data_IF_060937534965
#
_entry.id   IF_060937534965
#
_cell.length_a   1.000
_cell.length_b   1.000
_cell.length_c   1.000
_cell.angle_alpha   90.00
_cell.angle_beta   90.00
_cell.angle_gamma   90.00
#
_symmetry.space_group_name_H-M   'P 1'
#
loop_
_entity.id
_entity.type
_entity.pdbx_description
1 polymer ?
#
# COMPACT_ATOMS: atom_id res chain seq x y z
N UNK A 1 10.90 -1.47 4.36
CA UNK A 1 11.92 -0.65 4.75
C UNK A 1 11.28 0.47 4.73
N UNK A 2 10.12 0.59 5.12
CA UNK A 2 9.36 2.13 4.69
C UNK A 2 8.87 2.56 5.89
N UNK A 3 8.63 3.48 6.28
CA UNK A 3 7.86 4.31 7.24
C UNK A 3 6.30 4.43 7.05
N UNK A 4 5.59 4.42 7.74
CA UNK A 4 4.15 3.79 7.66
C UNK A 4 3.57 5.25 8.85
N UNK A 5 4.39 5.89 9.36
CA UNK A 5 3.88 7.10 10.02
C UNK A 5 3.86 6.96 11.53
N UNK A 6 4.30 5.45 11.79
CA UNK A 6 4.56 5.27 13.43
C UNK A 6 5.59 6.21 14.03
N UNK A 7 5.20 6.91 15.19
CA UNK A 7 5.73 7.80 16.05
C UNK A 7 5.53 8.84 15.56
N UNK A 8 4.48 9.50 14.74
CA UNK A 8 4.26 10.77 14.19
C UNK A 8 2.05 10.58 15.03
N UNK A 9 1.90 12.13 14.78
CA UNK A 9 0.35 12.06 14.72
C UNK A 9 -0.96 11.42 14.38
N UNK A 10 0.18 11.06 12.62
CA UNK A 10 -1.22 10.45 12.51
C UNK A 10 -0.31 8.95 11.54
N UNK A 11 -0.52 7.79 12.12
CA UNK A 11 -0.13 6.36 11.84
C UNK A 11 -0.95 6.13 10.79
N UNK A 12 -0.26 5.00 10.27
CA UNK A 12 -0.74 4.15 9.28
C UNK A 12 -1.75 5.17 7.90
N UNK A 13 -1.50 6.42 8.01
CA UNK A 13 -2.17 7.73 7.32
C UNK A 13 -0.69 8.04 6.20
N UNK A 14 0.66 7.77 6.55
CA UNK A 14 1.43 8.59 6.22
C UNK A 14 2.08 7.02 5.93
N UNK A 15 3.05 7.23 4.43
CA UNK A 15 4.26 6.35 3.99
C UNK A 15 5.15 7.12 3.55
N UNK A 16 6.58 6.81 3.56
CA UNK A 16 7.61 7.81 3.35
C UNK A 16 8.66 6.81 4.21
N UNK A 17 10.09 7.25 3.39
CA UNK A 17 11.47 6.82 3.57
C UNK A 17 12.43 7.84 3.18
N UNK A 18 13.46 8.38 3.80
CA UNK A 18 14.58 9.70 3.10
C UNK A 18 14.61 9.15 1.41
N UNK A 19 14.54 7.85 0.90
CA UNK A 19 15.04 8.01 -0.39
C UNK A 19 13.91 8.56 -1.17
N UNK A 20 12.37 8.66 -1.02
CA UNK A 20 11.51 8.69 -1.55
C UNK A 20 11.64 9.81 -2.41
N UNK A 21 10.70 10.20 -3.17
CA UNK A 21 10.50 11.85 -4.21
C UNK A 21 8.82 11.46 -3.90
N UNK A 22 8.56 12.38 -2.59
CA UNK A 22 7.36 12.11 -2.41
C UNK A 22 6.24 12.91 -3.53
N UNK A 23 6.54 14.08 -4.32
CA UNK A 23 5.79 14.65 -5.41
C UNK A 23 5.86 13.83 -6.21
N UNK A 24 6.47 12.92 -6.51
CA UNK A 24 7.11 12.23 -8.07
C UNK A 24 5.74 10.91 -7.75
N UNK A 25 6.22 10.33 -6.03
CA UNK A 25 5.02 8.95 -6.15
C UNK A 25 3.77 9.51 -5.75
N UNK A 26 3.21 11.19 -5.26
CA UNK A 26 1.82 11.10 -5.50
C UNK A 26 1.49 11.29 -6.44
N UNK A 27 2.31 12.20 -7.85
CA UNK A 27 1.99 12.69 -8.93
C UNK A 27 1.27 10.38 -9.35
N UNK A 28 2.11 9.82 -9.33
CA UNK A 28 1.98 8.34 -10.06
C UNK A 28 0.82 7.77 -9.34
N UNK A 29 0.77 7.87 -7.96
CA UNK A 29 -0.41 7.66 -7.20
C UNK A 29 -2.00 7.88 -7.45
N UNK A 30 -1.75 8.99 -7.83
CA UNK A 30 -3.00 9.75 -8.27
C UNK A 30 -3.36 9.34 -9.59
N UNK A 31 -2.09 9.18 -10.37
CA UNK A 31 -2.89 9.19 -11.69
C UNK A 31 -3.23 7.69 -12.07
N UNK A 32 -3.40 6.60 -10.85
CA UNK A 32 -3.57 5.19 -10.83
C UNK A 32 -5.64 5.66 -10.65
N UNK A 33 -6.14 6.66 -10.07
CA UNK A 33 -7.47 7.19 -10.07
C UNK A 33 -7.98 6.05 -9.30
N UNK A 34 -7.56 5.75 -8.18
CA UNK A 34 -7.66 4.80 -7.17
C UNK A 34 -9.21 5.20 -6.36
N UNK A 35 -9.90 4.44 -6.21
CA UNK A 35 -11.39 4.71 -5.48
C UNK A 35 -10.79 5.30 -3.96
N UNK A 36 -12.03 6.11 -3.70
CA UNK A 36 -12.07 6.39 -2.15
C UNK A 36 -10.78 6.75 -1.74
N UNK A 37 -9.69 7.40 -2.32
CA UNK A 37 -8.34 8.11 -1.70
C UNK A 37 -7.60 9.08 -2.68
N UNK A 38 -6.82 9.79 -2.29
CA UNK A 38 -5.62 10.96 -2.48
C UNK A 38 -4.28 10.44 -1.78
N UNK A 39 -3.24 10.76 -2.70
CA UNK A 39 -2.01 10.86 -2.00
C UNK A 39 -1.65 12.69 -2.15
N UNK A 40 -1.13 12.87 -1.67
CA UNK A 40 -0.09 14.12 -0.88
C UNK A 40 0.87 13.98 -0.52
N UNK A 41 1.80 14.66 -1.21
CA UNK A 41 3.45 14.83 -0.96
C UNK A 41 3.17 15.39 0.56
N UNK A 42 3.99 14.61 1.07
CA UNK A 42 4.29 15.27 3.04
C UNK A 42 5.75 15.04 3.39
N UNK A 43 6.34 15.54 4.17
CA UNK A 43 7.90 15.61 4.80
C UNK A 43 7.71 15.36 6.39
N UNK A 44 7.77 14.16 6.63
CA UNK A 44 7.88 14.14 8.38
C UNK A 44 8.79 13.60 8.94
N UNK A 45 9.21 13.40 10.04
CA UNK A 45 10.41 12.98 11.18
C UNK A 45 9.59 12.00 11.87
N UNK A 46 9.94 9.97 11.91
CA UNK A 46 9.04 9.24 12.45
C UNK A 46 9.83 9.87 13.76
N UNK A 47 9.07 9.19 14.78
CA UNK A 47 10.01 9.29 16.38
C UNK A 47 10.11 7.39 16.49
N UNK A 48 10.02 6.56 15.70
CA UNK A 48 9.99 5.40 16.09
C UNK A 48 10.42 4.85 14.79
N UNK A 49 10.62 3.21 14.77
CA UNK A 49 11.00 2.18 13.60
C UNK A 49 9.60 2.00 12.62
N UNK A 50 10.46 2.10 11.23
CA UNK A 50 11.83 2.73 10.69
C UNK A 50 11.67 3.71 10.60
N UNK A 51 13.29 4.52 10.49
CA UNK A 51 14.08 5.65 10.47
C UNK A 51 13.79 6.75 11.52
N UNK A 52 13.78 6.72 13.27
CA UNK A 52 13.70 6.99 13.89
C UNK A 52 14.26 8.16 13.43
N UNK A 53 14.23 9.89 13.86
CA UNK A 53 15.08 11.03 14.02
C UNK A 53 15.22 10.99 12.39
N UNK A 54 14.89 10.39 11.06
CA UNK A 54 15.28 10.37 9.70
C UNK A 54 14.46 11.47 9.51
N UNK A 55 14.23 12.34 8.66
CA UNK A 55 13.75 13.05 7.64
C UNK A 55 13.28 12.55 6.80
N UNK A 56 11.66 12.14 6.29
CA UNK A 56 10.91 11.15 5.67
C UNK A 56 10.45 12.33 4.97
N UNK A 57 10.39 11.51 3.26
CA UNK A 57 9.35 11.71 1.96
C UNK A 57 8.53 11.04 1.99
N UNK A 58 7.65 11.54 1.31
CA UNK A 58 6.84 10.02 0.73
C UNK A 58 4.97 11.18 0.54
N UNK A 59 3.94 10.17 0.92
CA UNK A 59 2.66 10.50 1.29
C UNK A 59 1.74 10.48 2.24
N UNK A 60 0.96 11.18 2.55
CA UNK A 60 -0.12 11.47 3.19
C UNK A 60 -1.47 10.87 2.51
N UNK A 61 -2.01 9.61 2.97
CA UNK A 61 -2.88 9.02 2.06
C UNK A 61 -4.39 9.57 2.67
N UNK A 62 -5.15 10.58 1.81
CA UNK A 62 -6.07 11.13 2.58
C UNK A 62 -7.41 10.26 2.27
N UNK A 63 -8.59 9.69 2.83
CA UNK A 63 -9.79 8.95 2.82
C UNK A 63 -10.44 9.65 2.51
N UNK A 64 -11.28 9.70 1.25
CA UNK A 64 -12.56 10.55 0.43
C UNK A 64 -13.43 9.58 0.76
N UNK A 65 -13.39 8.13 0.73
CA UNK A 65 -14.87 7.33 0.63
C UNK A 65 -14.23 6.08 1.16
N UNK A 66 -14.73 5.87 2.43
CA UNK A 66 -14.53 4.58 2.89
C UNK A 66 -15.04 3.15 2.27
N UNK A 67 -16.20 3.34 1.84
CA UNK A 67 -17.37 2.44 1.08
C UNK A 67 -16.47 2.13 -0.20
N UNK A 68 -16.09 2.83 -1.05
CA UNK A 68 -15.43 3.05 -2.25
C UNK A 68 -14.09 2.65 -2.48
N UNK A 69 -13.38 2.27 -1.00
CA UNK A 69 -11.98 1.76 -1.00
C UNK A 69 -11.76 0.47 -0.90
N UNK A 70 -10.96 -0.03 -2.05
CA UNK A 70 -10.58 -1.54 -1.58
C UNK A 70 -9.33 -1.23 -1.30
N UNK A 71 -9.25 -1.16 0.19
CA UNK A 71 -7.77 -1.22 1.14
C UNK A 71 -6.91 -2.44 0.77
N UNK A 72 -7.09 -4.00 -0.01
CA UNK A 72 -6.30 -4.71 0.12
C UNK A 72 -5.25 -4.40 -1.44
N UNK A 73 -6.74 -3.62 -2.83
CA UNK A 73 -5.80 -3.42 -3.75
C UNK A 73 -4.56 -2.28 -3.35
N UNK A 74 -5.41 -1.36 -2.61
CA UNK A 74 -4.35 -0.33 -2.05
C UNK A 74 -2.66 -0.20 -1.98
N UNK A 75 -3.06 -1.62 -1.02
CA UNK A 75 -1.69 -1.98 -0.23
C UNK A 75 -1.03 -2.49 -1.92
N UNK A 76 -1.50 -3.18 -2.69
CA UNK A 76 -0.62 -3.60 -4.06
C UNK A 76 -0.54 -2.35 -4.92
N UNK A 77 -1.69 -1.49 -5.43
CA UNK A 77 -1.04 -0.19 -6.13
C UNK A 77 0.01 0.57 -5.03
N UNK A 78 0.47 0.85 -3.99
CA UNK A 78 1.77 1.53 -2.87
C UNK A 78 2.65 0.32 -3.77
N UNK A 79 2.73 -0.63 -3.44
CA UNK A 79 4.09 -1.93 -3.18
C UNK A 79 4.43 -1.96 -4.86
N UNK A 80 3.45 -1.94 -5.82
CA UNK A 80 3.96 -1.54 -7.14
C UNK A 80 4.85 -0.27 -7.71
N UNK A 81 3.91 1.22 -6.79
CA UNK A 81 4.16 1.67 -7.53
C UNK A 81 5.75 2.32 -6.47
N UNK A 82 5.87 1.96 -5.45
CA UNK A 82 7.30 1.68 -4.93
C UNK A 82 8.29 1.04 -5.48
N UNK A 83 7.87 -0.69 -5.75
CA UNK A 83 9.02 -1.19 -6.91
C UNK A 83 8.93 -0.48 -8.13
N UNK A 84 8.28 -0.21 -9.06
CA UNK A 84 8.33 0.85 -10.29
C UNK A 84 9.52 1.97 -9.72
N UNK A 85 8.91 2.63 -9.26
CA UNK A 85 9.77 4.28 -9.09
C UNK A 85 11.19 4.08 -8.46
N UNK A 86 11.37 2.94 -7.21
CA UNK A 86 12.67 2.98 -6.33
C UNK A 86 13.09 1.36 -6.08
N UNK A 87 12.98 0.93 -7.54
CA UNK A 87 13.30 -0.27 -7.58
C UNK A 87 14.60 -1.26 -6.65
N UNK A 88 15.71 -0.09 -6.28
CA UNK A 88 17.35 -0.17 -5.72
C UNK A 88 17.09 -0.40 -4.33
N UNK A 89 15.99 0.94 -3.84
CA UNK A 89 15.53 1.01 -2.40
C UNK A 89 14.86 0.39 -1.65
N UNK A 90 13.52 -0.34 -2.68
CA UNK A 90 12.42 -0.82 -2.29
C UNK A 90 12.86 -1.83 -1.60
N UNK A 91 12.63 -2.40 -0.56
CA UNK A 91 12.81 -4.27 -0.12
C UNK A 91 11.89 -4.83 -0.45
N UNK A 92 10.98 -5.34 -1.65
CA UNK A 92 9.62 -5.30 -1.63
C UNK A 92 9.66 -7.28 -1.40
N UNK A 93 10.48 -7.84 -1.10
CA UNK A 93 10.86 -9.63 -0.32
C UNK A 93 10.21 -9.44 1.36
N UNK A 94 10.60 -7.98 1.83
CA UNK A 94 10.11 -7.78 3.12
C UNK A 94 8.43 -7.71 3.06
N UNK A 95 7.90 -7.44 2.73
CA UNK A 95 6.74 -7.57 2.32
C UNK A 95 5.71 -9.08 2.06
N UNK A 96 6.07 -10.03 1.96
CA UNK A 96 6.01 -11.18 1.83
C UNK A 96 4.67 -11.70 2.92
N UNK A 97 5.60 -11.29 4.08
CA UNK A 97 4.36 -11.89 5.26
C UNK A 97 3.45 -10.69 5.58
N UNK A 98 3.34 -9.71 5.21
CA UNK A 98 2.31 -9.06 5.14
C UNK A 98 1.28 -9.30 3.95
N UNK A 99 1.80 -9.41 3.29
CA UNK A 99 1.04 -10.06 1.50
C UNK A 99 0.37 -11.46 1.76
N UNK A 100 1.48 -12.52 2.12
CA UNK A 100 0.84 -13.31 2.36
C UNK A 100 0.55 -14.55 1.07
N UNK A 101 0.99 -13.56 0.27
CA UNK A 101 0.66 -14.82 -1.18
C UNK A 101 2.41 -14.55 -2.15
N UNK A 102 3.23 -15.42 -2.54
CA UNK A 102 4.52 -15.04 -3.30
C UNK A 102 3.73 -14.63 -4.55
N UNK A 103 3.01 -14.86 -5.31
CA UNK A 103 2.52 -14.69 -6.49
C UNK A 103 2.15 -13.71 -6.89
N UNK A 104 1.96 -12.68 -5.78
CA UNK A 104 1.30 -11.21 -5.61
C UNK A 104 2.86 -10.48 -5.99
N UNK A 105 3.52 -10.68 -5.24
CA UNK A 105 4.87 -10.17 -5.36
C UNK A 105 6.06 -10.44 -6.91
N UNK A 106 5.69 -11.80 -7.35
CA UNK A 106 5.97 -12.37 -8.28
C UNK A 106 5.08 -11.68 -9.68
N UNK A 107 4.02 -11.40 -9.55
CA UNK A 107 3.29 -10.19 -10.56
C UNK A 107 3.63 -8.54 -10.56
N UNK A 108 4.09 -8.14 -8.98
CA UNK A 108 4.21 -6.97 -9.15
C UNK A 108 6.00 -6.72 -9.90
N UNK A 109 6.55 -7.63 -9.63
CA UNK A 109 7.71 -7.68 -10.43
C UNK A 109 8.24 -7.98 -12.00
N UNK A 110 7.13 -8.70 -12.13
CA UNK A 110 6.92 -9.07 -14.01
C UNK A 110 6.60 -7.51 -14.10
N UNK A 111 5.81 -6.55 -13.65
CA UNK A 111 5.34 -5.36 -14.03
C UNK A 111 3.76 -5.66 -14.49
N UNK A 112 3.01 -6.51 -14.00
CA UNK A 112 1.42 -6.69 -14.10
C UNK A 112 0.87 -5.99 -13.19
N UNK A 113 -0.59 -5.24 -13.77
CA UNK A 113 -1.41 -3.97 -13.60
C UNK A 113 -1.55 -4.65 -12.33
N UNK A 114 -2.18 -3.36 -11.21
CA UNK A 114 -1.98 -3.54 -9.94
C UNK A 114 -3.83 -4.36 -9.78
N UNK A 115 -4.27 -3.73 -10.62
CA UNK A 115 -5.88 -3.97 -10.62
C UNK A 115 -5.96 -5.51 -11.38
N UNK A 116 -5.65 -5.75 -12.68
CA UNK A 116 -5.19 -7.38 -12.83
C UNK A 116 -4.74 -8.41 -11.40
N UNK A 117 -3.75 -7.72 -10.70
CA UNK A 117 -3.60 -8.66 -9.48
C UNK A 117 -4.55 -8.67 -8.79
N UNK A 118 -5.47 -7.68 -8.38
CA UNK A 118 -6.61 -8.06 -7.65
C UNK A 118 -7.84 -8.49 -8.07
N UNK A 119 -8.28 -8.28 -9.62
CA UNK A 119 -8.82 -9.23 -10.08
C UNK A 119 -8.79 -11.27 -9.78
N UNK A 120 -7.10 -11.33 -10.18
CA UNK A 120 -6.96 -12.85 -10.29
C UNK A 120 -7.53 -13.69 -8.54
N UNK A 121 -7.61 -12.86 -7.36
CA UNK A 121 -7.85 -13.08 -5.76
C UNK A 121 -9.18 -13.45 -5.78
N UNK A 122 -10.13 -12.61 -6.46
CA UNK A 122 -11.57 -12.63 -6.55
C UNK A 122 -12.25 -14.24 -6.36
N UNK A 123 -12.06 -15.00 -7.05
CA UNK A 123 -13.08 -16.50 -7.08
C UNK A 123 -12.01 -16.85 -6.05
N UNK A 124 -11.21 -16.56 -5.50
CA UNK A 124 -10.86 -17.83 -3.72
C UNK A 124 -11.31 -16.20 -2.94
N UNK A 125 -11.57 -15.12 -2.89
CA UNK A 125 -12.66 -14.40 -1.95
C UNK A 125 -13.82 -14.67 -2.11
N UNK A 126 -13.85 -14.92 -3.41
CA UNK A 126 -15.57 -15.51 -3.24
C UNK A 126 -16.10 -16.92 -2.64
N UNK A 127 -14.95 -17.84 -2.88
CA UNK A 127 -15.02 -19.22 -2.14
C UNK A 127 -14.84 -18.82 -0.69
N UNK A 128 -13.78 -18.15 -0.20
CA UNK A 128 -13.68 -17.74 1.01
C UNK A 128 -15.37 -17.62 1.68
N UNK A 129 -15.73 -16.37 0.76
CA UNK A 129 -17.00 -15.81 1.54
C UNK A 129 -18.24 -16.97 1.58
N UNK A 130 -18.20 -18.13 0.98
CA UNK A 130 -19.04 -18.65 1.10
C UNK A 130 -19.08 -19.90 2.22
N UNK A 131 -17.53 -19.74 2.17
CA UNK A 131 -16.72 -20.75 3.38
C UNK A 131 -17.40 -19.56 4.94
N UNK A 132 -17.09 -18.63 5.23
CA UNK A 132 -17.09 -17.93 6.77
C UNK A 132 -18.85 -17.58 6.42
N UNK A 133 -19.68 -17.77 5.49
CA UNK A 133 -20.91 -17.71 5.48
C UNK A 133 -21.83 -18.73 6.67
N UNK A 134 -20.93 -19.78 7.11
CA UNK A 134 -21.70 -20.81 7.64
C UNK A 134 -21.01 -20.33 9.46
N UNK A 135 -20.25 -19.25 9.43
CA UNK A 135 -19.67 -18.75 10.92
C UNK A 135 -20.03 -17.36 11.08
N UNK A 136 -21.03 -16.62 10.04
CA UNK A 136 -21.13 -15.38 11.02
C UNK A 136 -22.00 -15.51 11.86
N UNK A 137 -22.09 -14.67 13.15
CA UNK A 137 -22.39 -14.63 14.25
C UNK A 137 -23.31 -13.64 13.80
N UNK A 138 -23.17 -12.51 13.06
CA UNK A 138 -23.77 -11.10 12.83
C UNK A 138 -23.97 -11.24 11.18
N UNK A 139 -25.39 -10.75 11.05
CA UNK A 139 -25.88 -10.12 9.63
C UNK A 139 -24.70 -9.69 9.04
#
# INVERSE_FOLDING_TARGET
>A
NISVGRGTDRPFELLGAPWIDGRKLAEYLNARRIQGVRFLPVEFTPRSDPFEGYECFGVSIVLLDRWALDAAELGVEIAAALYHLFPREFAIDKTLALVGARWVLDAIRAGEDPQSIALRWQAALQQFRRVRAKHLLYP
#
